data_IF_479298084985
#
_entry.id   IF_479298084985
#
_cell.length_a   1.000
_cell.length_b   1.000
_cell.length_c   1.000
_cell.angle_alpha   90.00
_cell.angle_beta   90.00
_cell.angle_gamma   90.00
#
_symmetry.space_group_name_H-M   'P 1'
#
loop_
_entity.id
_entity.type
_entity.pdbx_description
1 polymer ?
#
# COMPACT_ATOMS: atom_id res chain seq x y z
N UNK A 1 12.01 11.91 -3.60
CA UNK A 1 11.19 11.05 -4.07
C UNK A 1 10.94 10.08 -2.61
N UNK A 2 10.22 9.84 -1.95
CA UNK A 2 10.17 8.80 -1.20
C UNK A 2 9.96 7.38 -1.15
N UNK A 3 10.41 6.66 0.13
CA UNK A 3 10.57 4.76 -0.67
C UNK A 3 10.07 4.22 0.62
N UNK A 4 9.39 2.96 0.81
CA UNK A 4 8.72 2.29 1.19
C UNK A 4 8.75 0.72 1.01
N UNK A 5 8.77 0.31 1.83
CA UNK A 5 9.16 -1.50 1.47
C UNK A 5 7.90 -2.09 1.39
N UNK A 6 7.59 -2.65 0.75
CA UNK A 6 5.98 -3.56 0.91
C UNK A 6 6.62 -5.22 1.13
N UNK A 7 6.00 -5.92 1.82
CA UNK A 7 5.80 -7.09 2.23
C UNK A 7 4.90 -8.15 2.10
N UNK A 8 4.93 -8.85 1.56
CA UNK A 8 4.04 -9.73 1.00
C UNK A 8 4.17 -10.99 2.23
N UNK A 9 3.60 -10.91 3.28
CA UNK A 9 3.71 -12.67 3.89
C UNK A 9 2.16 -13.69 3.78
N UNK A 10 1.36 -13.52 2.39
CA UNK A 10 0.70 -14.44 2.02
C UNK A 10 1.07 -15.11 1.34
N UNK A 11 0.09 -16.43 0.95
CA UNK A 11 1.02 -17.23 -0.45
C UNK A 11 0.22 -17.11 -1.77
N UNK A 12 -0.20 -16.05 -1.74
CA UNK A 12 -0.90 -15.46 -3.48
C UNK A 12 0.21 -14.17 -3.90
N UNK A 13 0.48 -14.16 -4.83
CA UNK A 13 1.04 -13.27 -6.00
C UNK A 13 0.32 -12.02 -5.60
N UNK A 14 0.32 -10.97 -5.67
CA UNK A 14 0.16 -9.86 -5.41
C UNK A 14 -0.01 -8.63 -5.84
N UNK A 15 -0.59 -7.78 -6.95
CA UNK A 15 -0.66 -6.87 -7.61
C UNK A 15 -0.76 -5.53 -6.63
N UNK A 16 -0.31 -4.54 -6.40
CA UNK A 16 -0.38 -3.89 -5.70
C UNK A 16 -0.42 -2.18 -6.79
N UNK A 17 -1.41 -1.65 -6.31
CA UNK A 17 -1.09 -0.33 -7.01
C UNK A 17 -1.23 0.81 -5.99
N UNK A 18 -0.28 1.54 -5.78
CA UNK A 18 -0.22 2.77 -4.50
C UNK A 18 -0.50 4.05 -5.32
N UNK A 19 -1.23 5.12 -4.43
CA UNK A 19 -1.96 6.52 -5.03
C UNK A 19 -1.04 7.31 -4.80
N UNK A 20 -0.13 7.75 -4.82
CA UNK A 20 0.50 9.29 -4.64
C UNK A 20 -0.73 10.70 -4.34
N UNK A 21 -0.16 10.95 -3.12
CA UNK A 21 -0.89 12.21 -2.64
C UNK A 21 -0.20 13.23 -3.28
N UNK A 22 -1.11 14.39 -3.70
CA UNK A 22 -1.03 15.86 -4.34
C UNK A 22 -0.85 16.80 -2.97
N UNK A 23 0.34 17.24 -2.74
CA UNK A 23 0.52 18.08 -1.50
C UNK A 23 0.84 17.64 -0.27
N UNK A 24 0.15 18.06 0.66
CA UNK A 24 -0.15 17.61 2.29
C UNK A 24 -1.86 16.97 2.51
N UNK A 25 -2.25 17.48 1.89
CA UNK A 25 -3.94 17.47 2.25
C UNK A 25 -4.47 16.17 1.21
N UNK A 26 -5.24 15.30 2.11
CA UNK A 26 -5.41 14.24 0.80
C UNK A 26 -6.69 14.47 0.18
N UNK A 27 -7.32 15.37 -0.26
CA UNK A 27 -8.35 15.75 -1.79
C UNK A 27 -8.17 15.51 -2.90
N UNK A 28 -6.62 15.79 -3.20
CA UNK A 28 -5.89 15.18 -4.83
C UNK A 28 -4.97 14.40 -4.72
N UNK A 29 -4.43 14.05 -5.74
CA UNK A 29 -3.94 12.52 -6.48
C UNK A 29 -2.84 13.56 -7.32
N UNK A 30 -1.25 12.79 -7.47
CA UNK A 30 -0.85 13.21 -8.36
C UNK A 30 0.06 12.11 -9.01
N UNK A 31 -0.53 10.65 -8.66
CA UNK A 31 -0.33 9.43 -10.16
C UNK A 31 -0.36 8.54 -8.93
N UNK A 32 0.36 7.35 -9.31
CA UNK A 32 -0.09 6.16 -8.57
C UNK A 32 1.48 5.06 -9.19
N UNK A 33 1.62 4.37 -8.65
CA UNK A 33 2.95 3.12 -8.90
C UNK A 33 2.45 2.02 -8.79
N UNK A 34 2.71 1.07 -9.49
CA UNK A 34 2.09 -0.25 -10.07
C UNK A 34 3.23 -1.38 -9.46
N UNK A 35 3.20 -2.48 -9.21
CA UNK A 35 3.84 -3.36 -8.76
C UNK A 35 3.45 -5.27 -7.91
N UNK A 36 4.10 -5.76 -8.46
CA UNK A 36 4.03 -7.23 -8.39
C UNK A 36 4.42 -7.45 -6.69
N UNK A 37 4.03 -8.30 -6.23
CA UNK A 37 4.74 -9.22 -4.74
C UNK A 37 4.32 -10.68 -4.74
N UNK A 38 5.26 -11.24 -5.26
CA UNK A 38 5.46 -12.75 -5.06
C UNK A 38 4.98 -12.93 -3.48
N UNK A 39 4.83 -14.30 -3.04
CA UNK A 39 4.69 -15.50 -2.03
C UNK A 39 5.56 -14.95 -1.20
N UNK A 40 5.60 -14.36 -0.12
CA UNK A 40 7.09 -14.00 1.20
C UNK A 40 7.92 -13.01 0.22
N UNK A 41 7.77 -12.09 -0.21
CA UNK A 41 8.75 -11.00 -1.55
C UNK A 41 8.40 -10.13 -0.36
N UNK A 42 9.68 -9.35 -0.42
CA UNK A 42 9.92 -7.71 0.33
C UNK A 42 10.22 -6.55 -0.98
N UNK A 43 9.62 -5.73 -1.07
CA UNK A 43 10.15 -5.28 -2.28
C UNK A 43 10.33 -3.60 -1.66
N UNK A 44 11.68 -3.19 -2.05
CA UNK A 44 11.93 -1.37 -1.60
C UNK A 44 11.10 -0.31 -3.26
N UNK A 45 9.98 -0.09 -2.85
CA UNK A 45 9.49 0.86 -3.73
C UNK A 45 9.48 2.52 -3.32
N UNK A 46 10.28 3.46 -4.74
CA UNK A 46 10.22 4.40 -4.74
C UNK A 46 8.88 5.11 -4.73
N UNK A 47 8.47 6.12 -4.71
CA UNK A 47 7.27 7.06 -4.96
C UNK A 47 7.29 8.08 -4.81
N UNK A 48 6.76 9.50 -5.97
CA UNK A 48 6.56 10.75 -5.77
C UNK A 48 7.83 11.22 -5.96
N UNK A 49 7.37 12.30 -5.80
CA UNK A 49 8.63 13.37 -5.40
C UNK A 49 8.34 14.04 -3.90
N UNK A 50 9.95 15.21 -3.95
CA UNK A 50 9.69 16.02 -2.92
C UNK A 50 8.60 16.81 -2.29
N UNK A 51 7.80 17.42 -3.20
CA UNK A 51 6.44 18.05 -3.16
C UNK A 51 5.24 16.66 -2.60
N UNK A 52 5.23 15.79 -3.23
CA UNK A 52 4.03 14.59 -3.02
C UNK A 52 4.79 13.51 -2.48
N UNK A 53 5.24 13.72 -0.86
CA UNK A 53 5.98 12.36 -0.40
C UNK A 53 4.98 11.47 0.39
N UNK A 54 3.55 11.65 0.25
CA UNK A 54 2.56 11.17 1.03
C UNK A 54 1.91 10.36 -0.08
N UNK A 55 1.06 8.66 0.49
CA UNK A 55 0.57 8.33 -0.07
C UNK A 55 -1.17 8.16 0.33
N UNK A 56 -1.80 8.73 -0.72
CA UNK A 56 -3.46 8.99 -0.24
C UNK A 56 -4.20 7.44 -0.63
N UNK A 57 -3.68 5.94 -0.69
CA UNK A 57 -4.29 5.11 -0.26
C UNK A 57 -3.73 3.91 -1.76
N UNK A 58 -3.93 2.92 -1.47
CA UNK A 58 -3.44 1.73 -2.06
C UNK A 58 -4.65 0.60 -3.06
N UNK A 59 -4.81 0.07 -3.90
CA UNK A 59 -5.44 -1.22 -4.48
C UNK A 59 -4.95 -2.03 -4.43
N UNK A 60 -4.89 -3.18 -3.82
CA UNK A 60 -4.75 -4.71 -3.71
C UNK A 60 -5.58 -5.73 -4.47
N UNK A 61 -4.81 -6.19 -5.71
CA UNK A 61 -5.61 -7.11 -6.33
C UNK A 61 -5.05 -8.63 -6.61
N UNK A 62 -5.94 -9.77 -5.88
CA UNK A 62 -5.02 -11.12 -6.37
C UNK A 62 -6.20 -12.01 -7.00
N UNK A 63 -5.61 -12.86 -7.25
CA UNK A 63 -6.35 -14.24 -8.21
C UNK A 63 -5.88 -15.61 -7.44
N UNK A 64 -6.47 -16.33 -6.26
CA UNK A 64 -5.94 -16.97 -5.66
C UNK A 64 -6.65 -18.32 -5.12
N UNK A 65 -6.79 -20.02 -5.18
CA UNK A 65 -7.47 -20.66 -5.47
C UNK A 65 -8.64 -20.37 -5.65
N UNK A 66 -8.82 -19.83 -7.01
CA UNK A 66 -9.70 -19.69 -7.60
C UNK A 66 -10.97 -18.62 -7.30
N UNK A 67 -10.78 -17.71 -5.84
CA UNK A 67 -11.19 -16.84 -5.86
C UNK A 67 -10.49 -15.77 -6.32
N UNK A 68 -11.17 -14.83 -6.71
CA UNK A 68 -10.85 -13.08 -6.69
C UNK A 68 -11.04 -12.41 -6.20
N UNK A 69 -9.84 -11.72 -5.13
CA UNK A 69 -10.03 -10.58 -4.15
C UNK A 69 -9.56 -9.50 -4.55
N UNK A 70 -10.18 -8.14 -4.18
CA UNK A 70 -9.94 -6.86 -4.78
C UNK A 70 -10.38 -6.18 -3.09
N UNK A 71 -8.99 -5.60 -2.92
CA UNK A 71 -9.13 -4.38 -1.63
C UNK A 71 -9.11 -2.89 -1.93
N UNK A 72 -9.62 -1.68 -1.94
CA UNK A 72 -9.35 -0.46 -2.29
C UNK A 72 -9.55 0.29 -0.79
N UNK A 73 -8.60 1.10 -0.45
CA UNK A 73 -8.58 2.41 0.47
C UNK A 73 -7.85 3.35 -0.08
N UNK A 74 -8.50 4.63 0.33
CA UNK A 74 -8.35 6.02 0.30
C UNK A 74 -8.48 6.88 1.96
N UNK A 75 -7.27 7.07 1.79
CA UNK A 75 -7.52 8.66 2.98
C UNK A 75 -8.17 9.38 2.67
N UNK A 76 -9.05 9.89 3.24
CA UNK A 76 -10.13 11.12 3.25
C UNK A 76 -9.84 12.44 4.27
N UNK A 77 -9.54 11.86 5.17
CA UNK A 77 -9.32 12.16 6.59
C UNK A 77 -7.39 12.44 6.66
N UNK A 78 -6.58 13.62 7.07
CA UNK A 78 -5.47 13.79 7.55
C UNK A 78 -4.97 13.54 8.56
N UNK A 79 -4.05 12.62 9.25
CA UNK A 79 -3.92 11.49 10.35
C UNK A 79 -4.83 10.61 10.74
N UNK A 80 -5.95 10.22 9.91
CA UNK A 80 -6.76 9.38 10.54
C UNK A 80 -6.11 7.72 10.33
N UNK A 81 -6.87 6.69 11.05
CA UNK A 81 -5.78 5.46 10.84
C UNK A 81 -4.77 4.91 10.32
N UNK A 82 -5.40 4.79 8.50
CA UNK A 82 -5.23 4.41 7.25
C UNK A 82 -3.98 5.71 7.02
N UNK A 83 -4.47 6.84 7.58
CA UNK A 83 -3.08 8.09 6.93
C UNK A 83 -1.77 7.41 7.85
N UNK A 84 -2.20 7.38 8.95
CA UNK A 84 -0.88 6.94 10.00
C UNK A 84 -0.38 5.41 9.61
N UNK A 85 -1.44 4.56 9.56
CA UNK A 85 -0.53 2.97 9.05
C UNK A 85 0.87 3.22 7.65
N UNK A 86 -0.26 4.01 6.64
CA UNK A 86 0.37 4.47 5.14
C UNK A 86 1.91 5.35 5.38
N UNK A 87 1.66 6.59 6.22
CA UNK A 87 2.41 7.98 6.00
C UNK A 87 3.51 7.99 7.21
N UNK A 88 3.51 7.13 8.20
CA UNK A 88 4.28 6.93 9.29
C UNK A 88 5.10 5.81 9.48
N UNK A 89 4.74 4.67 8.96
CA UNK A 89 5.31 3.65 8.56
C UNK A 89 5.90 3.19 7.77
N UNK A 90 7.77 2.98 7.74
CA UNK A 90 8.72 2.69 6.58
C UNK A 90 8.20 1.59 5.61
N UNK A 91 7.40 0.21 6.60
CA UNK A 91 7.05 -1.00 5.87
C UNK A 91 5.80 -1.14 6.07
N UNK A 92 4.95 -1.89 5.19
CA UNK A 92 4.11 -2.20 4.93
C UNK A 92 3.66 -3.65 4.47
N UNK A 93 3.24 -4.37 5.24
CA UNK A 93 2.90 -5.98 5.82
C UNK A 93 1.80 -6.12 5.02
N UNK A 94 1.24 -7.06 4.39
CA UNK A 94 0.58 -7.65 3.78
C UNK A 94 -0.09 -9.33 4.28
N UNK A 95 -0.79 -9.41 5.31
CA UNK A 95 -0.88 -10.76 5.59
C UNK A 95 -2.67 -11.43 5.13
N UNK A 96 -2.45 -12.61 5.10
CA UNK A 96 -4.03 -13.34 4.85
C UNK A 96 -4.50 -14.30 6.04
N UNK A 97 -5.36 -13.40 6.57
CA UNK A 97 -6.54 -13.76 7.29
C UNK A 97 -7.20 -14.01 7.31
N UNK A 98 -7.70 -15.51 7.40
CA UNK A 98 -8.87 -16.00 6.91
C UNK A 98 -9.55 -15.92 5.40
N UNK A 99 -10.38 -14.82 5.43
CA UNK A 99 -11.22 -14.25 3.50
C UNK A 99 -10.08 -12.98 3.48
N UNK A 100 -10.16 -12.21 4.65
CA UNK A 100 -9.03 -11.16 3.98
C UNK A 100 -7.13 -10.90 3.74
N UNK A 101 -7.26 -9.96 3.15
CA UNK A 101 -5.90 -9.43 3.34
C UNK A 101 -5.74 -8.19 4.24
N UNK A 102 -5.06 -8.41 5.60
CA UNK A 102 -4.95 -7.44 6.33
C UNK A 102 -3.61 -6.74 5.96
N UNK A 103 -3.61 -5.95 6.27
CA UNK A 103 -2.16 -4.69 5.88
C UNK A 103 -1.92 -4.17 7.51
N UNK A 104 -0.88 -4.16 7.37
CA UNK A 104 -0.27 -3.68 8.81
C UNK A 104 1.12 -3.05 8.40
N UNK A 105 1.30 -1.51 9.47
CA UNK A 105 2.38 -0.62 9.04
C UNK A 105 3.53 -1.00 10.27
N UNK A 106 4.80 -1.08 9.90
CA UNK A 106 5.97 -1.26 11.12
C UNK A 106 6.98 -0.07 10.97
N UNK A 107 7.59 0.27 11.63
CA UNK A 107 8.93 0.73 11.59
C UNK A 107 10.29 -0.14 11.74
N UNK A 108 10.87 -0.55 11.11
CA UNK A 108 11.69 -1.32 10.79
C UNK A 108 13.41 -0.94 10.34
#
# INVERSE_FOLDING_TARGET
MAEKTFVNNSPATLQMTIFIRQGNEPFNQDGTVSFTLNPGESLLVSFGDPQNMFLNGLLLFTIFNGDLYSKIQFVTVASSELDNLLNINNTITITKTNTDYVISGSNV
#
